data_IF_513751074219
#
_entry.id   IF_513751074219
#
_cell.length_a   1.000
_cell.length_b   1.000
_cell.length_c   1.000
_cell.angle_alpha   90.00
_cell.angle_beta   90.00
_cell.angle_gamma   90.00
#
_symmetry.space_group_name_H-M   'P 1'
#
loop_
_entity.id
_entity.type
_entity.pdbx_description
1 polymer ?
#
# COMPACT_ATOMS: atom_id res chain seq x y z
N UNK A 1 -7.82 5.41 -33.90
CA UNK A 1 -8.00 4.17 -32.41
C UNK A 1 -6.43 4.33 -31.85
N UNK A 2 -6.23 5.74 -30.87
CA UNK A 2 -4.83 5.79 -29.96
C UNK A 2 -4.18 4.50 -29.84
N UNK A 3 -2.99 4.79 -30.22
CA UNK A 3 -1.75 3.85 -29.53
C UNK A 3 -1.81 4.19 -27.56
N UNK A 4 -1.86 3.79 -27.06
CA UNK A 4 -1.62 3.62 -25.31
C UNK A 4 -0.09 4.09 -25.66
N UNK A 5 0.41 5.24 -25.44
CA UNK A 5 1.09 5.63 -24.83
C UNK A 5 1.68 5.54 -23.58
N UNK A 6 2.92 4.62 -23.15
CA UNK A 6 2.82 3.30 -22.18
C UNK A 6 3.72 4.32 -21.14
N UNK A 7 3.95 5.59 -20.99
CA UNK A 7 4.72 6.53 -20.18
C UNK A 7 4.37 7.24 -18.95
N UNK A 8 3.41 6.12 -18.50
CA UNK A 8 2.59 7.35 -17.04
C UNK A 8 2.06 6.29 -16.37
N UNK A 9 2.85 5.10 -15.93
CA UNK A 9 2.52 4.06 -14.80
C UNK A 9 1.90 4.91 -13.67
N UNK A 10 0.38 4.65 -13.92
CA UNK A 10 -0.57 4.98 -12.22
C UNK A 10 -1.27 3.94 -11.45
N UNK A 11 -0.20 3.98 -10.11
CA UNK A 11 -0.57 2.98 -8.84
C UNK A 11 -1.11 3.94 -8.12
N UNK A 12 -2.45 2.99 -8.02
CA UNK A 12 -3.51 3.59 -7.38
C UNK A 12 -3.51 2.48 -5.90
N UNK A 13 -3.50 3.24 -4.89
CA UNK A 13 -4.24 2.34 -3.42
C UNK A 13 -5.65 2.79 -2.93
N UNK A 14 -6.35 1.51 -2.83
CA UNK A 14 -7.73 1.76 -2.42
C UNK A 14 -7.61 1.48 -0.49
N UNK A 15 -8.27 2.17 0.09
CA UNK A 15 -8.34 1.87 1.30
C UNK A 15 -9.80 2.42 1.75
N UNK A 16 -10.54 2.19 2.87
CA UNK A 16 -11.79 2.40 3.94
C UNK A 16 -10.75 3.30 4.92
N UNK A 17 -9.53 3.58 5.18
CA UNK A 17 -9.18 4.30 6.08
C UNK A 17 -8.85 5.73 5.79
N UNK A 18 -10.03 6.64 5.76
CA UNK A 18 -9.80 8.06 5.38
C UNK A 18 -9.21 9.09 6.09
N UNK A 19 -8.38 8.28 7.04
CA UNK A 19 -6.89 9.17 7.67
C UNK A 19 -6.23 9.04 6.42
N UNK A 20 -5.76 7.83 5.95
CA UNK A 20 -4.72 7.41 5.43
C UNK A 20 -5.19 8.31 3.84
N UNK A 21 -6.34 8.33 3.28
CA UNK A 21 -6.69 8.74 1.67
C UNK A 21 -6.68 10.76 2.24
N UNK A 22 -7.18 11.40 3.66
CA UNK A 22 -6.37 12.44 3.58
C UNK A 22 -5.18 12.71 3.90
N UNK A 23 -3.87 12.04 4.57
CA UNK A 23 -2.76 12.54 4.81
C UNK A 23 -2.68 12.25 2.99
N UNK A 24 -2.18 11.47 2.31
CA UNK A 24 -1.63 11.06 1.07
C UNK A 24 -2.31 12.70 -0.28
N UNK A 25 -3.63 12.93 0.07
CA UNK A 25 -4.56 13.91 -1.18
C UNK A 25 -4.14 15.05 -0.30
N UNK A 26 -3.59 15.60 1.11
CA UNK A 26 -2.98 16.75 1.46
C UNK A 26 -1.94 17.06 1.89
N UNK A 27 -1.01 15.84 1.38
CA UNK A 27 0.13 16.04 1.88
C UNK A 27 0.54 16.34 3.24
N UNK A 28 -0.02 16.05 4.04
CA UNK A 28 -0.13 16.57 5.69
C UNK A 28 -0.04 15.40 6.35
N UNK A 29 0.77 14.99 7.01
CA UNK A 29 1.05 13.62 8.11
C UNK A 29 0.84 14.09 9.36
N UNK A 30 0.59 13.60 10.53
CA UNK A 30 1.02 14.30 11.81
C UNK A 30 2.60 13.81 11.72
N UNK A 31 3.07 14.12 13.27
CA UNK A 31 4.68 14.13 13.48
C UNK A 31 5.16 12.55 12.88
N UNK A 32 4.51 11.76 13.90
CA UNK A 32 4.36 10.49 13.94
C UNK A 32 4.59 9.88 12.21
N UNK A 33 3.91 9.89 11.69
CA UNK A 33 3.67 9.63 10.04
C UNK A 33 4.30 10.48 8.90
N UNK A 34 5.04 11.46 9.49
CA UNK A 34 5.61 12.51 8.20
C UNK A 34 6.72 11.42 7.27
N UNK A 35 8.00 10.73 7.83
CA UNK A 35 8.57 9.64 7.60
C UNK A 35 8.03 8.97 6.41
N UNK A 36 6.76 8.43 7.25
CA UNK A 36 6.45 7.15 6.03
C UNK A 36 5.54 8.07 4.77
N UNK A 37 5.06 8.80 5.05
CA UNK A 37 4.51 9.76 3.80
C UNK A 37 5.61 10.25 3.14
N UNK A 38 6.92 10.80 3.32
CA UNK A 38 7.92 11.44 3.20
C UNK A 38 8.54 10.33 2.10
N UNK A 39 8.26 8.77 2.38
CA UNK A 39 9.23 7.55 1.91
C UNK A 39 8.44 7.58 0.78
N UNK A 40 6.90 7.39 1.01
CA UNK A 40 6.48 7.08 -0.05
C UNK A 40 6.44 7.80 -1.16
N UNK A 41 6.23 9.54 -0.74
CA UNK A 41 6.19 10.51 -2.01
C UNK A 41 7.88 10.39 -2.68
N UNK A 42 8.96 10.32 -1.68
CA UNK A 42 10.71 10.18 -2.63
C UNK A 42 10.38 8.96 -3.39
N UNK A 43 9.74 7.83 -3.19
CA UNK A 43 10.04 6.92 -3.81
C UNK A 43 8.82 6.85 -5.16
N UNK A 44 7.63 7.70 -5.00
CA UNK A 44 6.87 8.11 -6.45
C UNK A 44 7.77 8.75 -7.25
N UNK A 45 8.32 9.85 -6.79
CA UNK A 45 9.27 10.90 -7.47
C UNK A 45 10.42 9.84 -7.90
N UNK A 46 10.93 9.20 -7.47
CA UNK A 46 11.96 8.38 -7.98
C UNK A 46 12.08 7.45 -8.96
N UNK A 47 10.68 6.79 -9.42
CA UNK A 47 9.98 6.03 -10.19
C UNK A 47 9.29 6.49 -11.34
N UNK A 48 9.09 7.56 -11.08
CA UNK A 48 8.16 8.47 -12.12
C UNK A 48 6.97 7.57 -12.29
N UNK A 49 6.04 7.33 -10.85
CA UNK A 49 4.72 7.17 -10.98
C UNK A 49 3.96 7.67 -10.21
N UNK A 50 2.69 8.11 -11.13
CA UNK A 50 1.50 8.78 -10.54
C UNK A 50 1.24 8.26 -9.42
N UNK A 51 0.95 8.34 -7.90
CA UNK A 51 0.85 7.34 -7.02
C UNK A 51 -0.40 7.91 -6.38
N UNK A 52 -1.90 7.26 -6.20
CA UNK A 52 -2.55 7.76 -5.97
C UNK A 52 -3.56 7.10 -4.66
N UNK A 53 -4.03 7.71 -4.11
CA UNK A 53 -5.15 7.32 -3.00
C UNK A 53 -6.38 7.81 -2.63
N UNK A 54 -7.03 6.57 -2.89
CA UNK A 54 -8.57 6.31 -2.80
C UNK A 54 -9.54 5.94 -2.04
N UNK A 55 -10.34 6.31 -1.73
CA UNK A 55 -11.56 5.84 -0.53
C UNK A 55 -12.66 4.71 -1.44
N UNK A 56 -12.38 3.37 -0.53
CA UNK A 56 -13.28 3.00 -0.57
C UNK A 56 -14.14 2.27 0.15
N UNK A 57 -15.50 1.71 0.43
CA UNK A 57 -16.19 1.43 1.55
C UNK A 57 -15.62 0.21 1.94
N UNK A 58 -15.92 0.07 3.96
CA UNK A 58 -15.20 -1.39 4.12
C UNK A 58 -16.18 -2.15 3.44
N UNK A 59 -17.01 -2.60 3.37
CA UNK A 59 -17.62 -3.62 2.43
C UNK A 59 -16.96 -4.11 1.29
N UNK A 60 -16.59 -3.19 0.30
CA UNK A 60 -15.25 -3.54 -0.57
C UNK A 60 -14.15 -3.95 -0.30
N UNK A 61 -13.41 -3.32 1.07
CA UNK A 61 -12.21 -3.66 1.38
C UNK A 61 -12.09 -4.61 2.34
N UNK A 62 -13.30 -5.59 1.76
CA UNK A 62 -13.59 -6.58 2.87
C UNK A 62 -12.10 -7.82 3.03
N UNK A 63 -11.80 -8.51 2.02
CA UNK A 63 -10.06 -9.02 1.64
C UNK A 63 -9.13 -8.38 2.76
N UNK A 64 -9.14 -7.22 2.53
CA UNK A 64 -7.60 -6.35 3.31
C UNK A 64 -7.87 -6.54 4.80
N UNK A 65 -9.21 -5.83 4.93
CA UNK A 65 -9.80 -5.70 6.20
C UNK A 65 -9.29 -7.51 6.78
N UNK A 66 -10.28 -8.45 6.60
CA UNK A 66 -9.87 -10.22 6.96
C UNK A 66 -8.16 -10.17 6.68
N UNK A 67 -7.58 -10.05 6.24
CA UNK A 67 -6.05 -9.95 5.99
C UNK A 67 -5.38 -9.88 6.89
N UNK A 68 -5.66 -7.77 7.03
CA UNK A 68 -5.18 -7.41 7.99
C UNK A 68 -5.51 -7.96 9.60
N UNK A 69 -6.32 -9.14 9.97
CA UNK A 69 -6.83 -9.81 11.05
C UNK A 69 -6.21 -11.00 11.32
N UNK A 70 -5.61 -11.93 10.23
CA UNK A 70 -5.35 -13.26 9.71
C UNK A 70 -6.72 -13.80 9.74
N UNK A 71 -7.60 -13.61 9.66
CA UNK A 71 -8.79 -13.89 9.80
C UNK A 71 -9.37 -14.70 8.53
N UNK A 72 -8.59 -16.20 8.10
CA UNK A 72 -8.66 -16.97 6.92
C UNK A 72 -9.95 -17.49 7.12
N UNK A 73 -10.84 -17.51 7.87
CA UNK A 73 -12.06 -17.75 7.65
C UNK A 73 -12.75 -17.26 6.68
N UNK A 74 -12.89 -15.80 6.83
CA UNK A 74 -13.44 -14.70 6.08
C UNK A 74 -12.86 -14.61 4.94
N UNK A 75 -11.42 -14.40 5.11
CA UNK A 75 -11.07 -14.69 3.67
C UNK A 75 -11.27 -15.98 2.45
N UNK A 76 -11.62 -17.16 3.08
CA UNK A 76 -12.08 -18.29 2.35
C UNK A 76 -13.56 -17.93 1.65
N UNK A 77 -14.34 -17.58 2.58
CA UNK A 77 -15.58 -16.85 2.39
C UNK A 77 -15.64 -15.70 0.95
N UNK A 78 -14.73 -14.70 1.33
CA UNK A 78 -15.07 -13.69 0.28
C UNK A 78 -14.37 -13.94 -0.53
N UNK A 79 -12.97 -14.92 -0.88
CA UNK A 79 -12.11 -14.74 -1.87
C UNK A 79 -12.10 -16.65 -1.79
N UNK A 80 -12.97 -17.39 -2.21
CA UNK A 80 -12.69 -19.28 -2.09
C UNK A 80 -11.24 -19.28 -2.83
N UNK A 81 -10.98 -19.25 -3.99
CA UNK A 81 -9.68 -19.37 -4.62
C UNK A 81 -8.34 -18.89 -4.69
N UNK A 82 -8.39 -17.83 -3.54
CA UNK A 82 -7.09 -16.85 -3.39
C UNK A 82 -6.28 -17.49 -2.87
N UNK A 83 -4.72 -17.36 -3.30
CA UNK A 83 -3.66 -18.09 -2.76
C UNK A 83 -2.94 -17.17 -1.87
N UNK A 84 -2.83 -17.33 -0.46
CA UNK A 84 -1.81 -16.51 0.78
C UNK A 84 -0.66 -17.02 0.51
N UNK A 85 0.54 -16.36 -0.05
CA UNK A 85 1.48 -16.62 -0.07
C UNK A 85 2.31 -15.73 1.48
N UNK A 86 3.18 -16.51 2.24
CA UNK A 86 4.10 -16.32 3.40
C UNK A 86 5.03 -15.19 2.75
N UNK A 87 5.29 -14.30 3.67
CA UNK A 87 6.37 -13.37 3.42
C UNK A 87 7.28 -13.53 4.41
N UNK A 88 8.57 -13.59 3.98
CA UNK A 88 9.81 -13.34 5.07
C UNK A 88 10.12 -12.26 4.74
N UNK A 89 10.17 -11.34 5.46
CA UNK A 89 10.64 -9.70 5.14
C UNK A 89 12.57 -9.95 5.00
N UNK A 90 13.07 -9.33 4.57
CA UNK A 90 14.80 -8.69 4.22
C UNK A 90 15.06 -8.68 5.83
N UNK A 91 15.95 -9.69 5.80
CA UNK A 91 16.72 -10.27 7.40
C UNK A 91 17.67 -8.70 7.18
N UNK A 92 17.64 -7.64 7.70
CA UNK A 92 18.43 -6.47 7.84
C UNK A 92 19.96 -7.26 8.97
N UNK A 93 21.01 -7.60 8.31
CA UNK A 93 22.41 -7.91 8.81
C UNK A 93 22.71 -7.34 10.07
N UNK A 94 22.62 -6.89 10.99
CA UNK A 94 22.56 -6.12 11.93
C UNK A 94 24.64 -5.80 11.89
N UNK A 95 24.78 -4.84 11.48
CA UNK A 95 26.39 -4.55 11.62
C UNK A 95 27.63 -5.73 11.95
N UNK A 96 28.22 -6.17 10.99
CA UNK A 96 29.71 -6.52 11.40
C UNK A 96 30.45 -5.14 11.35
N UNK A 97 30.70 -4.89 12.88
CA UNK A 97 31.42 -3.70 13.33
C UNK A 97 32.90 -3.94 12.84
N UNK A 98 33.71 -3.46 11.94
CA UNK A 98 35.02 -3.59 11.38
C UNK A 98 35.55 -3.18 12.40
N UNK A 99 36.56 -4.25 13.21
CA UNK A 99 37.99 -4.25 13.86
C UNK A 99 39.20 -3.91 13.12
#
# INVERSE_FOLDING_TARGET
MDFYDSTDAEEGVFTDNTNTVDMFNSLKAKQLYNPLLLTAVDHAIRSDVKFRVGHIPGEENGIADALSRFDYTRISDLAPSMEIFSFTPPQLVLGAEKL
#
